data_IF_274220057869
#
_entry.id   IF_274220057869
#
_cell.length_a   1.000
_cell.length_b   1.000
_cell.length_c   1.000
_cell.angle_alpha   90.00
_cell.angle_beta   90.00
_cell.angle_gamma   90.00
#
_symmetry.space_group_name_H-M   'P 1'
#
loop_
_entity.id
_entity.type
_entity.pdbx_description
1 polymer ?
2 polymer ?
3 non-polymer ?
4 non-polymer ?
5 non-polymer ?
6 water ?
#
loop_
_entity_poly.entity_id
_entity_poly.type
_entity_poly.pdbx_seq_one_letter_code
_entity_poly.pdbx_strand_id
2 'polydeoxyribonucleotide' '(DA)(DT)(DG)(DT)(DC)' ?
#
# COMPACT_ATOMS: atom_id res chain seq x y z
N UNK A 2 -20.31 -18.41 7.01
CA UNK A 2 -20.24 -17.11 7.76
C UNK A 2 -19.06 -16.24 7.25
N UNK A 3 -19.34 -14.96 6.93
CA UNK A 3 -18.39 -13.99 6.33
C UNK A 3 -17.20 -13.77 7.26
N UNK A 4 -15.99 -13.87 6.71
CA UNK A 4 -14.71 -13.62 7.38
C UNK A 4 -14.71 -12.24 8.07
N UNK A 5 -14.01 -12.16 9.17
CA UNK A 5 -13.70 -10.91 9.87
C UNK A 5 -12.24 -10.54 9.59
N UNK A 6 -11.88 -9.34 10.04
CA UNK A 6 -10.49 -8.80 9.95
C UNK A 6 -9.62 -9.36 11.08
N UNK A 7 -8.35 -9.71 10.79
CA UNK A 7 -7.37 -9.99 11.82
C UNK A 7 -7.06 -8.73 12.64
N UNK A 8 -6.65 -8.90 13.89
CA UNK A 8 -6.15 -7.82 14.75
C UNK A 8 -4.83 -8.34 15.30
N UNK A 9 -3.72 -7.59 15.17
CA UNK A 9 -3.67 -6.37 14.36
C UNK A 9 -4.01 -6.59 12.88
N UNK A 10 -4.41 -5.52 12.18
CA UNK A 10 -4.94 -5.54 10.80
C UNK A 10 -3.85 -5.07 9.83
N UNK A 11 -3.18 -6.00 9.11
CA UNK A 11 -2.07 -5.61 8.26
C UNK A 11 -2.49 -4.66 7.12
N UNK A 12 -1.62 -3.71 6.87
CA UNK A 12 -1.68 -2.77 5.73
C UNK A 12 -0.37 -2.91 4.92
N UNK A 13 -0.48 -2.76 3.61
CA UNK A 13 0.53 -3.10 2.60
C UNK A 13 0.70 -1.92 1.63
N UNK A 14 1.96 -1.50 1.44
CA UNK A 14 2.34 -0.48 0.44
C UNK A 14 3.39 -1.13 -0.48
N UNK A 15 3.09 -1.20 -1.77
CA UNK A 15 4.06 -1.73 -2.78
C UNK A 15 4.84 -0.58 -3.37
N UNK A 16 6.12 -0.82 -3.57
CA UNK A 16 7.04 0.15 -4.21
C UNK A 16 8.20 -0.63 -4.84
N UNK A 17 8.75 -0.07 -5.90
CA UNK A 17 9.99 -0.56 -6.53
C UNK A 17 11.16 -0.44 -5.54
N UNK A 18 12.05 -1.44 -5.55
CA UNK A 18 13.30 -1.41 -4.71
C UNK A 18 14.12 -0.15 -4.98
N UNK A 19 14.08 0.40 -6.19
CA UNK A 19 14.85 1.63 -6.55
C UNK A 19 14.38 2.81 -5.71
N UNK A 20 13.20 2.75 -5.08
CA UNK A 20 12.69 3.83 -4.19
C UNK A 20 13.12 3.71 -2.74
N UNK A 21 13.71 2.58 -2.30
CA UNK A 21 13.94 2.32 -0.87
C UNK A 21 14.98 3.27 -0.30
N UNK A 22 16.03 3.59 -1.03
CA UNK A 22 17.02 4.60 -0.60
C UNK A 22 16.33 5.91 -0.30
N UNK A 23 15.45 6.37 -1.17
CA UNK A 23 14.72 7.63 -0.96
C UNK A 23 13.82 7.56 0.26
N UNK A 24 13.22 6.38 0.53
CA UNK A 24 12.34 6.24 1.72
C UNK A 24 13.19 6.33 3.00
N UNK A 25 14.34 5.65 3.04
CA UNK A 25 15.24 5.69 4.20
C UNK A 25 15.84 7.10 4.31
N UNK A 26 16.22 7.75 3.21
CA UNK A 26 16.85 9.10 3.29
C UNK A 26 15.84 10.12 3.88
N UNK A 27 14.56 10.06 3.50
CA UNK A 27 13.51 10.95 4.05
C UNK A 27 13.10 10.42 5.45
N UNK A 28 13.29 9.12 5.74
CA UNK A 28 12.82 8.50 6.99
C UNK A 28 11.31 8.21 6.96
N UNK A 29 10.70 8.18 5.76
CA UNK A 29 9.21 8.10 5.63
C UNK A 29 8.82 7.88 4.17
N UNK A 30 7.72 7.20 3.96
CA UNK A 30 6.93 7.35 2.70
C UNK A 30 6.32 8.75 2.72
N UNK A 31 6.37 9.42 1.59
CA UNK A 31 5.67 10.71 1.33
C UNK A 31 4.53 10.49 0.33
N UNK A 32 3.38 11.15 0.60
CA UNK A 32 2.28 11.17 -0.35
C UNK A 32 2.76 11.74 -1.71
N UNK A 33 2.04 11.45 -2.77
CA UNK A 33 2.38 11.92 -4.12
C UNK A 33 2.53 13.45 -4.15
N UNK A 34 1.61 14.15 -3.47
CA UNK A 34 1.62 15.64 -3.54
C UNK A 34 2.73 16.19 -2.63
N UNK A 35 3.46 15.33 -1.89
CA UNK A 35 4.61 15.78 -1.08
C UNK A 35 5.93 15.55 -1.84
N UNK A 36 5.89 15.29 -3.13
CA UNK A 36 7.09 15.23 -4.02
C UNK A 36 8.14 14.32 -3.46
N UNK A 37 7.82 13.05 -3.26
CA UNK A 37 8.84 12.10 -2.81
C UNK A 37 9.94 11.96 -3.85
N UNK A 38 11.18 11.70 -3.40
CA UNK A 38 12.33 11.52 -4.34
C UNK A 38 12.29 10.10 -4.93
N UNK A 39 11.18 9.79 -5.62
CA UNK A 39 11.07 8.46 -6.25
C UNK A 39 11.92 8.33 -7.50
N UNK A 40 12.50 7.16 -7.65
CA UNK A 40 13.29 6.83 -8.87
C UNK A 40 12.38 6.14 -9.88
N UNK A 41 11.41 5.33 -9.43
CA UNK A 41 10.70 4.41 -10.33
C UNK A 41 9.18 4.51 -10.05
N UNK A 42 8.44 4.98 -11.05
CA UNK A 42 6.96 4.98 -11.00
C UNK A 42 6.44 3.63 -11.52
N UNK A 43 5.56 2.98 -10.76
CA UNK A 43 4.91 1.74 -11.23
C UNK A 43 3.40 1.98 -11.42
N UNK A 44 2.98 3.22 -11.54
CA UNK A 44 1.56 3.62 -11.61
C UNK A 44 1.07 3.71 -13.07
N UNK A 45 -0.27 3.62 -13.23
CA UNK A 45 -0.98 4.11 -14.42
C UNK A 45 -1.13 5.63 -14.29
N UNK A 46 -0.61 6.37 -15.27
CA UNK A 46 -0.77 7.85 -15.30
C UNK A 46 -2.24 8.31 -15.35
N UNK A 47 -3.07 7.64 -16.13
CA UNK A 47 -4.48 8.04 -16.35
C UNK A 47 -5.28 7.86 -15.05
N UNK A 48 -4.92 6.91 -14.17
CA UNK A 48 -5.63 6.79 -12.87
C UNK A 48 -4.93 7.70 -11.87
N UNK A 49 -3.64 7.92 -12.00
CA UNK A 49 -2.95 8.93 -11.14
C UNK A 49 -3.66 10.29 -11.31
N UNK A 50 -4.07 10.62 -12.54
CA UNK A 50 -4.69 11.94 -12.80
C UNK A 50 -6.04 12.02 -12.08
N UNK A 51 -6.73 10.90 -11.93
CA UNK A 51 -8.01 10.85 -11.15
C UNK A 51 -7.70 11.09 -9.67
N UNK A 52 -6.68 10.42 -9.13
CA UNK A 52 -6.25 10.57 -7.72
C UNK A 52 -5.83 12.00 -7.43
N UNK A 53 -5.26 12.64 -8.44
CA UNK A 53 -4.81 14.07 -8.35
C UNK A 53 -5.99 14.99 -8.02
N UNK A 54 -7.23 14.58 -8.33
CA UNK A 54 -8.37 15.51 -8.22
C UNK A 54 -9.54 14.92 -7.43
N UNK A 55 -9.36 13.74 -6.85
CA UNK A 55 -10.39 13.02 -6.09
C UNK A 55 -10.44 13.55 -4.64
N UNK A 56 -11.51 14.26 -4.27
CA UNK A 56 -11.65 14.83 -2.91
C UNK A 56 -11.76 13.72 -1.87
N UNK A 57 -11.11 13.89 -0.74
CA UNK A 57 -11.34 13.00 0.43
C UNK A 57 -12.35 13.66 1.34
N UNK A 58 -13.54 13.04 1.47
CA UNK A 58 -14.69 13.68 2.13
C UNK A 58 -14.70 13.57 3.66
N UNK A 59 -13.70 12.95 4.29
CA UNK A 59 -13.52 12.93 5.76
C UNK A 59 -12.34 13.81 6.11
N UNK A 60 -12.34 14.45 7.29
CA UNK A 60 -11.15 15.16 7.76
C UNK A 60 -9.95 14.22 7.86
N UNK A 61 -8.71 14.63 7.51
CA UNK A 61 -8.33 16.04 7.26
C UNK A 61 -8.54 16.55 5.82
N UNK A 62 -9.27 15.82 4.99
CA UNK A 62 -9.78 16.28 3.69
C UNK A 62 -8.69 16.28 2.65
N UNK A 63 -8.65 17.33 1.81
CA UNK A 63 -7.72 17.33 0.66
C UNK A 63 -8.14 16.35 -0.41
N UNK A 64 -7.17 15.76 -1.11
CA UNK A 64 -7.38 14.83 -2.24
C UNK A 64 -6.62 13.51 -1.96
N UNK A 65 -6.84 12.48 -2.77
CA UNK A 65 -6.21 11.17 -2.58
C UNK A 65 -4.68 11.29 -2.66
N UNK A 66 -4.17 12.23 -3.47
CA UNK A 66 -2.71 12.37 -3.65
C UNK A 66 -2.07 12.99 -2.38
N UNK A 67 -2.84 13.49 -1.41
CA UNK A 67 -2.32 14.00 -0.13
C UNK A 67 -2.01 12.86 0.84
N UNK A 68 -2.34 11.60 0.49
CA UNK A 68 -2.23 10.47 1.44
C UNK A 68 -1.30 9.40 0.89
N UNK A 69 -0.52 8.78 1.77
CA UNK A 69 0.27 7.56 1.49
C UNK A 69 -0.70 6.38 1.44
N UNK A 70 -0.78 5.67 0.29
CA UNK A 70 -1.81 4.64 0.13
C UNK A 70 -1.36 3.24 0.53
N UNK A 71 -2.25 2.52 1.18
CA UNK A 71 -2.05 1.09 1.49
C UNK A 71 -3.26 0.28 1.07
N UNK A 72 -3.07 -0.99 0.78
CA UNK A 72 -4.18 -1.96 0.66
C UNK A 72 -4.20 -2.84 1.92
N UNK A 73 -5.25 -3.65 2.06
CA UNK A 73 -5.47 -4.55 3.20
C UNK A 73 -5.14 -5.97 2.78
N UNK A 74 -4.56 -6.12 1.61
CA UNK A 74 -4.01 -7.41 1.16
C UNK A 74 -2.74 -7.19 0.38
N UNK A 75 -1.86 -8.19 0.36
CA UNK A 75 -0.81 -8.25 -0.68
C UNK A 75 -1.41 -8.77 -2.01
N UNK A 76 -0.56 -9.02 -3.03
CA UNK A 76 -1.00 -9.67 -4.30
C UNK A 76 -2.19 -8.89 -4.87
N UNK A 77 -2.04 -7.57 -4.92
CA UNK A 77 -3.10 -6.66 -5.36
C UNK A 77 -3.39 -6.81 -6.85
N UNK A 78 -4.56 -6.29 -7.30
CA UNK A 78 -4.83 -6.14 -8.73
C UNK A 78 -3.82 -5.21 -9.40
N UNK A 79 -3.44 -4.14 -8.70
CA UNK A 79 -2.34 -3.27 -9.19
C UNK A 79 -1.09 -4.08 -9.52
N UNK A 80 -0.67 -4.97 -8.62
CA UNK A 80 0.54 -5.81 -8.81
C UNK A 80 0.36 -6.70 -10.05
N UNK A 81 -0.85 -7.16 -10.34
CA UNK A 81 -1.14 -7.96 -11.58
C UNK A 81 -0.82 -7.12 -12.82
N UNK A 82 -1.25 -5.86 -12.86
CA UNK A 82 -1.00 -4.96 -14.00
C UNK A 82 0.50 -4.80 -14.18
N UNK A 83 1.27 -4.72 -13.07
CA UNK A 83 2.74 -4.61 -13.11
C UNK A 83 3.35 -5.93 -13.58
N UNK A 84 2.90 -7.03 -13.01
CA UNK A 84 3.43 -8.37 -13.33
C UNK A 84 3.30 -8.62 -14.83
N UNK A 85 2.17 -8.21 -15.43
CA UNK A 85 1.80 -8.53 -16.84
C UNK A 85 2.37 -7.47 -17.80
N UNK A 86 3.07 -6.47 -17.29
CA UNK A 86 3.73 -5.46 -18.10
C UNK A 86 2.76 -4.56 -18.81
N UNK A 87 1.57 -4.32 -18.22
CA UNK A 87 0.52 -3.44 -18.76
C UNK A 87 0.84 -1.96 -18.48
N UNK A 88 1.65 -1.71 -17.46
CA UNK A 88 2.11 -0.37 -17.02
C UNK A 88 3.15 0.15 -18.03
N UNK A 89 3.42 1.47 -18.04
CA UNK A 89 4.61 2.01 -18.73
C UNK A 89 5.87 1.28 -18.23
N UNK A 90 6.01 1.15 -16.91
CA UNK A 90 7.06 0.37 -16.20
C UNK A 90 7.08 -1.05 -16.73
N UNK A 91 8.26 -1.50 -17.20
CA UNK A 91 8.41 -2.81 -17.88
C UNK A 91 9.25 -3.78 -17.06
N UNK A 92 9.67 -3.42 -15.83
CA UNK A 92 10.57 -4.25 -15.01
C UNK A 92 9.89 -5.49 -14.39
N UNK A 93 8.58 -5.60 -14.44
CA UNK A 93 7.85 -6.76 -13.88
C UNK A 93 7.76 -6.74 -12.36
N UNK A 94 7.27 -7.83 -11.77
CA UNK A 94 6.94 -7.86 -10.32
C UNK A 94 8.20 -8.08 -9.46
N UNK A 95 9.28 -8.69 -10.00
CA UNK A 95 10.30 -9.21 -9.08
C UNK A 95 10.95 -8.12 -8.20
N UNK A 96 11.21 -6.87 -8.69
CA UNK A 96 11.76 -5.81 -7.84
C UNK A 96 10.73 -5.04 -7.01
N UNK A 97 9.49 -5.50 -6.98
CA UNK A 97 8.45 -4.77 -6.17
C UNK A 97 8.44 -5.31 -4.74
N UNK A 98 8.62 -4.42 -3.76
CA UNK A 98 8.61 -4.75 -2.33
C UNK A 98 7.14 -4.60 -1.85
N UNK A 99 6.71 -5.46 -0.94
CA UNK A 99 5.54 -5.17 -0.05
C UNK A 99 6.01 -4.65 1.30
N UNK A 100 5.70 -3.38 1.59
CA UNK A 100 6.02 -2.79 2.92
C UNK A 100 4.81 -3.02 3.83
N UNK A 101 5.01 -3.63 4.99
CA UNK A 101 3.88 -4.06 5.87
C UNK A 101 3.90 -3.35 7.21
N UNK A 102 2.74 -2.85 7.60
CA UNK A 102 2.47 -2.28 8.91
C UNK A 102 1.09 -2.73 9.39
N UNK A 103 0.49 -1.99 10.31
CA UNK A 103 -0.91 -2.27 10.70
C UNK A 103 -1.67 -0.96 10.90
N UNK A 104 -2.97 -1.07 10.75
CA UNK A 104 -3.94 0.02 10.99
C UNK A 104 -3.77 0.48 12.43
N UNK A 105 -3.71 -0.48 13.36
CA UNK A 105 -3.65 -0.17 14.80
C UNK A 105 -2.36 0.59 15.12
N UNK A 106 -1.21 0.26 14.54
CA UNK A 106 0.04 1.01 14.79
C UNK A 106 -0.14 2.48 14.43
N UNK A 107 -0.76 2.76 13.29
CA UNK A 107 -0.99 4.15 12.80
C UNK A 107 -1.84 4.90 13.84
N UNK A 108 -2.93 4.29 14.27
CA UNK A 108 -3.84 4.90 15.26
C UNK A 108 -3.08 5.20 16.55
N UNK A 109 -2.35 4.23 17.09
CA UNK A 109 -1.60 4.37 18.37
C UNK A 109 -0.55 5.49 18.23
N UNK A 110 0.01 5.67 17.03
CA UNK A 110 0.99 6.73 16.71
C UNK A 110 0.33 8.12 16.62
N UNK A 111 -0.99 8.20 16.54
CA UNK A 111 -1.74 9.47 16.50
C UNK A 111 -1.69 10.12 15.16
N UNK A 112 -1.40 9.35 14.09
CA UNK A 112 -1.32 9.89 12.74
C UNK A 112 -2.72 9.96 12.12
N UNK A 113 -3.06 11.06 11.43
CA UNK A 113 -4.35 11.16 10.76
C UNK A 113 -4.46 10.17 9.60
N UNK A 114 -5.56 9.46 9.59
CA UNK A 114 -5.82 8.46 8.52
C UNK A 114 -7.29 8.46 8.19
N UNK A 115 -7.59 7.96 6.99
CA UNK A 115 -8.95 7.61 6.52
C UNK A 115 -8.82 6.25 5.84
N UNK A 116 -9.90 5.52 5.71
CA UNK A 116 -9.93 4.30 4.89
C UNK A 116 -11.22 4.20 4.12
N UNK A 117 -11.18 3.39 3.06
CA UNK A 117 -12.30 3.22 2.12
C UNK A 117 -12.76 1.75 2.12
N UNK A 118 -13.96 1.53 1.59
CA UNK A 118 -14.50 0.14 1.41
C UNK A 118 -14.25 -0.42 0.02
N UNK A 119 -13.66 0.39 -0.86
CA UNK A 119 -13.40 -0.06 -2.25
C UNK A 119 -12.40 0.89 -2.88
N UNK A 120 -11.97 0.57 -4.10
CA UNK A 120 -11.04 1.46 -4.87
C UNK A 120 -11.43 2.96 -4.69
N UNK A 121 -10.47 3.77 -4.16
CA UNK A 121 -10.75 5.14 -3.69
C UNK A 121 -11.13 6.10 -4.82
N UNK A 122 -10.83 5.82 -6.10
CA UNK A 122 -11.22 6.76 -7.22
C UNK A 122 -12.70 6.62 -7.60
N UNK A 123 -13.40 5.57 -7.12
CA UNK A 123 -14.84 5.37 -7.46
C UNK A 123 -15.72 6.36 -6.70
N UNK A 124 -16.64 7.01 -7.41
CA UNK A 124 -17.45 8.11 -6.82
C UNK A 124 -18.32 7.62 -5.68
N UNK A 125 -18.66 6.32 -5.65
CA UNK A 125 -19.50 5.67 -4.61
C UNK A 125 -18.68 5.00 -3.48
N UNK A 126 -17.35 5.15 -3.45
CA UNK A 126 -16.52 4.64 -2.35
C UNK A 126 -16.97 5.31 -1.07
N UNK A 127 -17.09 4.51 -0.02
CA UNK A 127 -17.34 5.06 1.34
C UNK A 127 -16.00 5.30 2.04
N UNK A 128 -15.96 6.38 2.80
CA UNK A 128 -14.77 6.79 3.57
C UNK A 128 -15.10 6.77 5.05
N UNK A 129 -14.15 6.29 5.85
CA UNK A 129 -14.24 6.10 7.32
C UNK A 129 -13.00 6.62 8.07
N UNK A 130 -13.21 6.94 9.36
CA UNK A 130 -12.17 7.45 10.28
C UNK A 130 -11.99 6.56 11.51
N UNK A 131 -12.92 5.66 11.82
CA UNK A 131 -12.94 4.91 13.10
C UNK A 131 -12.56 3.48 12.79
N UNK A 132 -11.59 2.91 13.49
CA UNK A 132 -11.17 1.51 13.21
C UNK A 132 -12.32 0.52 13.45
N UNK A 133 -13.36 0.87 14.22
CA UNK A 133 -14.49 -0.08 14.38
C UNK A 133 -15.16 -0.30 13.00
N UNK A 134 -15.07 0.67 12.09
CA UNK A 134 -15.69 0.61 10.75
C UNK A 134 -14.88 -0.30 9.84
N UNK A 135 -13.80 -0.92 10.30
CA UNK A 135 -13.23 -2.03 9.50
C UNK A 135 -14.29 -3.13 9.29
N UNK A 136 -15.32 -3.21 10.14
CA UNK A 136 -16.44 -4.16 9.94
C UNK A 136 -17.24 -3.82 8.68
N UNK A 137 -17.07 -2.63 8.09
CA UNK A 137 -17.81 -2.25 6.86
C UNK A 137 -17.13 -2.81 5.59
N UNK A 138 -15.91 -3.32 5.72
CA UNK A 138 -15.14 -3.82 4.55
C UNK A 138 -15.50 -5.28 4.28
N UNK A 139 -15.27 -5.72 3.04
CA UNK A 139 -15.61 -7.10 2.61
C UNK A 139 -14.33 -7.92 2.66
N UNK A 140 -14.13 -8.67 3.74
CA UNK A 140 -12.87 -9.39 3.99
C UNK A 140 -12.74 -10.61 3.07
N UNK A 141 -13.83 -11.15 2.53
CA UNK A 141 -13.81 -12.19 1.48
C UNK A 141 -13.15 -11.61 0.22
N UNK A 142 -13.61 -10.43 -0.18
CA UNK A 142 -13.16 -9.73 -1.39
C UNK A 142 -11.69 -9.37 -1.20
N UNK A 143 -11.35 -8.81 -0.02
CA UNK A 143 -9.93 -8.40 0.25
C UNK A 143 -8.99 -9.61 0.14
N UNK A 144 -9.45 -10.80 0.59
CA UNK A 144 -8.57 -11.99 0.64
C UNK A 144 -8.62 -12.81 -0.67
N UNK A 145 -9.50 -12.49 -1.63
CA UNK A 145 -9.76 -13.31 -2.85
C UNK A 145 -8.52 -13.35 -3.75
N UNK A 146 -8.10 -14.54 -4.15
CA UNK A 146 -6.99 -14.75 -5.12
C UNK A 146 -7.48 -14.50 -6.56
N UNK A 147 -8.75 -14.78 -6.84
CA UNK A 147 -9.38 -14.51 -8.16
C UNK A 147 -10.34 -13.35 -7.92
N UNK A 148 -10.02 -12.21 -8.52
CA UNK A 148 -10.72 -10.93 -8.23
C UNK A 148 -11.25 -10.26 -9.48
N UNK A 149 -11.06 -10.85 -10.68
CA UNK A 149 -11.36 -10.14 -11.95
C UNK A 149 -12.87 -9.89 -12.03
N UNK A 150 -13.68 -10.79 -11.44
CA UNK A 150 -15.15 -10.75 -11.46
C UNK A 150 -15.64 -11.55 -10.25
N UNK A 151 -16.84 -11.27 -9.69
CA UNK A 151 -17.72 -10.23 -10.21
C UNK A 151 -17.32 -8.80 -9.87
N UNK A 152 -17.95 -7.79 -10.48
CA UNK A 152 -17.49 -6.40 -10.34
C UNK A 152 -17.42 -5.89 -8.90
N UNK A 153 -18.41 -6.18 -8.06
CA UNK A 153 -18.44 -5.67 -6.67
C UNK A 153 -17.25 -6.26 -5.88
N UNK A 154 -16.88 -7.49 -6.15
CA UNK A 154 -15.72 -8.12 -5.48
C UNK A 154 -14.45 -7.41 -5.95
N UNK A 155 -14.38 -7.13 -7.25
CA UNK A 155 -13.19 -6.44 -7.84
C UNK A 155 -13.05 -5.07 -7.17
N UNK A 156 -14.12 -4.31 -7.03
CA UNK A 156 -14.03 -2.97 -6.40
C UNK A 156 -13.55 -3.12 -4.95
N UNK A 157 -14.16 -4.05 -4.19
CA UNK A 157 -14.01 -4.13 -2.73
C UNK A 157 -12.70 -4.79 -2.34
N UNK A 158 -12.03 -5.50 -3.24
CA UNK A 158 -10.68 -6.04 -2.95
C UNK A 158 -9.69 -4.87 -2.76
N UNK A 159 -10.03 -3.70 -3.31
CA UNK A 159 -9.12 -2.55 -3.40
C UNK A 159 -9.51 -1.45 -2.40
N UNK A 160 -10.25 -1.81 -1.34
CA UNK A 160 -10.33 -1.01 -0.09
C UNK A 160 -8.93 -0.52 0.32
N UNK A 161 -8.81 0.76 0.65
CA UNK A 161 -7.52 1.41 0.85
C UNK A 161 -7.44 1.99 2.25
N UNK A 162 -6.25 1.94 2.83
CA UNK A 162 -5.93 2.61 4.11
C UNK A 162 -5.01 3.79 3.79
N UNK A 163 -5.43 4.99 4.15
CA UNK A 163 -4.80 6.26 3.63
C UNK A 163 -4.24 7.08 4.81
N UNK A 164 -2.93 7.32 4.79
CA UNK A 164 -2.26 8.07 5.88
C UNK A 164 -1.84 9.46 5.37
N UNK A 165 -2.33 10.49 6.02
CA UNK A 165 -2.18 11.89 5.56
C UNK A 165 -0.69 12.34 5.53
N UNK A 166 -0.21 12.74 4.34
CA UNK A 166 1.05 13.45 4.03
C UNK A 166 2.28 12.52 4.09
N UNK A 167 2.48 11.76 5.17
CA UNK A 167 3.74 11.05 5.42
C UNK A 167 3.49 9.84 6.32
N UNK A 168 4.27 8.81 6.13
CA UNK A 168 4.20 7.58 6.95
C UNK A 168 5.61 7.25 7.43
N UNK A 169 5.86 7.30 8.76
CA UNK A 169 7.22 7.10 9.30
C UNK A 169 7.75 5.67 9.09
N UNK A 170 8.99 5.57 8.56
CA UNK A 170 9.66 4.29 8.32
C UNK A 170 9.62 3.39 9.56
N UNK A 171 9.74 3.96 10.77
CA UNK A 171 9.81 3.15 12.00
C UNK A 171 8.50 2.37 12.26
N UNK A 172 7.39 2.69 11.57
CA UNK A 172 6.15 1.87 11.71
C UNK A 172 6.13 0.67 10.76
N UNK A 173 7.09 0.53 9.86
CA UNK A 173 7.16 -0.67 8.99
C UNK A 173 7.70 -1.87 9.80
N UNK A 174 6.98 -3.00 9.79
CA UNK A 174 7.30 -4.23 10.56
C UNK A 174 7.97 -5.31 9.70
N UNK A 175 7.73 -5.32 8.38
CA UNK A 175 8.17 -6.39 7.48
C UNK A 175 8.29 -5.82 6.07
N UNK A 176 9.33 -6.24 5.36
CA UNK A 176 9.49 -6.05 3.91
C UNK A 176 9.37 -7.45 3.29
N UNK A 177 8.39 -7.68 2.43
CA UNK A 177 8.18 -8.97 1.75
C UNK A 177 8.64 -8.78 0.33
N UNK A 178 9.34 -9.81 -0.20
CA UNK A 178 10.04 -9.75 -1.49
C UNK A 178 9.70 -11.05 -2.25
N UNK A 179 10.01 -11.07 -3.55
CA UNK A 179 9.68 -12.19 -4.46
C UNK A 179 10.78 -13.25 -4.46
N UNK A 180 12.01 -12.83 -4.22
CA UNK A 180 13.20 -13.67 -4.47
C UNK A 180 14.32 -13.37 -3.47
N UNK A 181 15.21 -14.33 -3.34
CA UNK A 181 16.38 -14.24 -2.45
C UNK A 181 17.26 -13.07 -2.91
N UNK A 182 17.42 -12.87 -4.22
CA UNK A 182 18.27 -11.82 -4.82
C UNK A 182 17.73 -10.43 -4.39
N UNK A 183 16.42 -10.25 -4.41
CA UNK A 183 15.83 -8.92 -4.01
C UNK A 183 15.98 -8.73 -2.49
N UNK A 184 15.74 -9.78 -1.68
CA UNK A 184 15.91 -9.69 -0.21
C UNK A 184 17.30 -9.25 0.17
N UNK A 185 18.32 -9.81 -0.50
CA UNK A 185 19.73 -9.48 -0.25
C UNK A 185 19.96 -8.00 -0.55
N UNK A 186 19.45 -7.52 -1.68
CA UNK A 186 19.63 -6.13 -2.13
C UNK A 186 18.92 -5.19 -1.15
N UNK A 187 17.73 -5.58 -0.64
CA UNK A 187 17.04 -4.79 0.40
C UNK A 187 17.90 -4.67 1.62
N UNK A 188 18.56 -5.76 2.03
CA UNK A 188 19.38 -5.70 3.27
C UNK A 188 20.63 -4.81 3.06
N UNK A 189 21.20 -4.84 1.88
CA UNK A 189 22.37 -3.98 1.60
C UNK A 189 21.95 -2.51 1.72
N UNK A 190 20.76 -2.16 1.19
CA UNK A 190 20.24 -0.76 1.22
C UNK A 190 19.99 -0.36 2.68
N UNK A 191 19.36 -1.22 3.47
CA UNK A 191 19.08 -0.91 4.91
C UNK A 191 20.38 -0.69 5.70
N UNK A 192 21.45 -1.44 5.38
CA UNK A 192 22.73 -1.35 6.11
C UNK A 192 23.41 -0.01 5.78
N UNK A 193 23.02 0.66 4.69
CA UNK A 193 23.54 2.03 4.41
C UNK A 193 22.90 3.06 5.31
N UNK A 194 21.86 2.71 6.05
CA UNK A 194 21.15 3.62 6.99
C UNK A 194 21.11 2.97 8.36
N UNK A 195 22.26 2.91 9.07
CA UNK A 195 22.33 2.15 10.31
C UNK A 195 21.47 2.71 11.46
N UNK A 196 20.97 3.95 11.40
CA UNK A 196 20.14 4.54 12.46
C UNK A 196 18.65 4.22 12.24
N UNK A 197 18.34 3.56 11.12
CA UNK A 197 16.94 3.24 10.75
C UNK A 197 16.61 1.85 11.29
N UNK A 198 15.34 1.68 11.67
CA UNK A 198 14.80 0.34 11.95
C UNK A 198 15.06 -0.59 10.77
N UNK A 199 15.42 -1.83 11.08
CA UNK A 199 15.65 -2.85 10.07
C UNK A 199 14.56 -3.92 10.20
N UNK A 200 13.43 -3.79 9.50
CA UNK A 200 12.37 -4.80 9.62
C UNK A 200 12.85 -6.14 9.04
N UNK A 201 12.25 -7.22 9.51
CA UNK A 201 12.50 -8.55 8.90
C UNK A 201 12.19 -8.49 7.40
N UNK A 202 13.06 -9.11 6.60
CA UNK A 202 12.90 -9.28 5.14
C UNK A 202 12.50 -10.72 4.91
N UNK A 203 11.36 -10.93 4.30
CA UNK A 203 10.74 -12.26 4.14
C UNK A 203 10.47 -12.50 2.66
N UNK A 204 10.88 -13.66 2.17
CA UNK A 204 10.52 -14.11 0.79
C UNK A 204 9.09 -14.68 0.83
N UNK A 205 8.15 -14.05 0.14
CA UNK A 205 6.76 -14.52 0.17
C UNK A 205 6.24 -14.63 -1.26
N UNK A 206 6.62 -15.70 -1.93
CA UNK A 206 6.29 -15.87 -3.37
C UNK A 206 4.75 -15.91 -3.57
N UNK A 207 4.03 -16.41 -2.60
CA UNK A 207 2.54 -16.44 -2.63
C UNK A 207 1.90 -15.04 -2.51
N UNK A 208 2.65 -13.97 -2.21
CA UNK A 208 2.13 -12.55 -2.31
C UNK A 208 2.30 -12.00 -3.75
N UNK A 209 2.85 -12.79 -4.68
CA UNK A 209 3.14 -12.42 -6.10
C UNK A 209 2.34 -13.36 -7.04
N UNK A 210 2.36 -13.02 -8.33
CA UNK A 210 1.67 -13.75 -9.43
C UNK A 210 2.60 -14.80 -10.06
X LIG C 1 -2.84 2.60 -4.43
X LIG C 1 -1.56 2.24 -4.31
X LIG C 1 -1.09 1.46 -3.25
X LIG C 1 -1.99 1.06 -2.27
X LIG C 1 -3.30 1.46 -2.38
X LIG C 1 -3.68 2.20 -3.45
X LIG C 1 0.33 1.02 -3.15
X LIG C 1 0.59 0.03 -2.43
X LIG C 1 1.29 1.66 -3.84
X LIG D 1 -7.27 4.77 -2.83
X LIG D 1 -6.96 5.11 -4.33
X LIG D 1 -6.79 5.40 -5.45
X LIG E 1 11.38 8.14 -1.51
X LIG E 1 11.16 7.49 -2.67
X LIG E 1 10.03 7.04 -3.18
X LIG E 1 8.99 7.30 -2.34
X LIG E 1 9.05 7.92 -1.13
X LIG E 1 10.32 8.35 -0.68
X LIG E 1 10.52 9.00 0.47
X LIG E 1 7.80 8.00 -0.57
X LIG E 1 6.99 7.43 -1.43
X LIG E 1 7.67 6.98 -2.51
X LIG E 1 1.59 7.18 -4.89
X LIG E 1 1.68 4.58 -6.32
X LIG E 1 7.08 6.38 -3.69
X LIG E 1 1.39 7.54 -3.46
X LIG E 1 2.17 5.38 -7.46
X LIG E 1 -3.21 3.10 -9.00
X LIG E 1 5.90 5.44 -3.43
X LIG E 1 6.32 4.20 -2.94
X LIG E 1 0.59 7.84 -5.75
X LIG E 1 2.45 3.42 -5.76
X LIG E 1 -3.16 4.39 -9.83
X LIG E 1 -2.59 4.31 -11.12
X LIG E 1 5.21 5.51 -4.80
X LIG E 1 5.94 4.69 -5.71
X LIG E 1 1.52 5.59 -5.06
X LIG E 1 -2.31 5.28 -8.95
X LIG E 1 -1.69 6.32 -9.69
X LIG E 1 5.31 7.01 -5.12
X LIG E 1 6.55 7.44 -4.47
X LIG E 1 -1.32 4.28 -8.36
X LIG E 1 -2.06 3.04 -8.17
X LIG E 1 4.17 7.86 -4.59
X LIG E 1 3.03 7.63 -5.43
X LIG E 1 -0.79 4.82 -7.08
X LIG E 1 0.22 3.97 -6.58
#
# INVERSE_FOLDING_TARGET
SMKRTYPEPTPIYHITHIDNLKGILRMGKLLAHNQSPPKQRSIAYAHIQERRNRAKVPQPPGGVLHDYVPFYFCPRSPMLYAIYSGATEYQGGQEPILHLVSSAQAVHKAGLPFVFTDRHGVLSHARFFRQLEELAQLDWEAIQASYWADPPELREKKQAAFLVYKAFPWALIEEIAVYSQRVGEEVLKILKQFPEARRPRVCIRKDWYY
NCA N1 C2 C3 C4 C5 C6 C7 O7 N7
SCN S C N
AR6 N1 C2 N3 C4 C5 C6 N6 N7 C8 N9 PA PB C1' O1A O1B C1D C2' O2' O2A O2B C2D O2D C3' O3' O3A C3D O3D C4' O4' C4D O4D C5' O5' C5D O5D
#
